data_IF_976677709181
#
_entry.id   IF_976677709181
#
_cell.length_a   1.000
_cell.length_b   1.000
_cell.length_c   1.000
_cell.angle_alpha   90.00
_cell.angle_beta   90.00
_cell.angle_gamma   90.00
#
_symmetry.space_group_name_H-M   'P 1'
#
loop_
_entity.id
_entity.type
_entity.pdbx_description
1 polymer ?
#
# COMPACT_ATOMS: atom_id res chain seq x y z
N UNK A 1 -47.44 24.68 -14.87
CA UNK A 1 -47.48 23.55 -14.25
C UNK A 1 -46.10 23.54 -13.31
N UNK A 2 -46.27 23.81 -11.89
CA UNK A 2 -45.09 23.77 -11.08
C UNK A 2 -44.84 22.42 -10.68
N UNK A 3 -43.41 22.05 -11.06
CA UNK A 3 -43.57 20.42 -10.43
C UNK A 3 -42.31 20.91 -8.74
N UNK A 4 -43.10 20.28 -7.62
CA UNK A 4 -42.74 20.22 -6.60
C UNK A 4 -41.53 19.06 -7.00
N UNK A 5 -39.77 20.23 -6.53
CA UNK A 5 -39.00 19.45 -6.13
C UNK A 5 -39.14 18.75 -5.19
N UNK A 6 -38.72 17.91 -4.75
CA UNK A 6 -38.46 17.13 -3.27
C UNK A 6 -37.77 16.84 -3.23
N UNK A 7 -37.12 18.03 -1.71
CA UNK A 7 -36.00 17.85 -1.37
C UNK A 7 -35.65 17.10 -0.60
N UNK A 8 -34.89 16.15 -0.32
CA UNK A 8 -35.04 15.13 0.37
C UNK A 8 -34.12 15.90 2.21
N UNK A 9 -34.75 16.30 3.15
CA UNK A 9 -34.38 16.18 4.29
C UNK A 9 -32.81 15.73 4.67
N UNK A 10 -31.83 15.83 4.22
CA UNK A 10 -30.72 14.99 4.35
C UNK A 10 -30.01 15.48 6.00
N UNK A 11 -29.93 14.06 6.72
CA UNK A 11 -29.12 14.14 7.60
C UNK A 11 -27.28 15.01 7.34
N UNK A 12 -27.10 15.95 8.15
CA UNK A 12 -25.38 15.98 8.30
C UNK A 12 -24.88 15.03 8.26
N UNK A 13 -24.90 14.01 8.61
CA UNK A 13 -24.03 12.83 8.39
C UNK A 13 -23.91 12.02 7.24
N UNK A 14 -25.23 11.81 6.52
CA UNK A 14 -25.65 11.11 5.49
C UNK A 14 -25.30 12.27 4.09
N UNK A 15 -25.45 13.33 4.44
CA UNK A 15 -24.73 14.04 3.37
C UNK A 15 -22.92 14.33 3.36
N UNK A 16 -22.47 14.65 4.74
CA UNK A 16 -20.68 14.17 4.97
C UNK A 16 -20.16 12.79 4.41
N UNK A 17 -20.74 11.75 4.55
CA UNK A 17 -20.70 10.36 3.75
C UNK A 17 -20.53 10.32 2.37
N UNK A 18 -21.94 11.03 1.65
CA UNK A 18 -22.33 11.31 0.72
C UNK A 18 -20.92 11.83 -0.23
N UNK A 19 -20.45 13.01 0.17
CA UNK A 19 -19.86 13.56 -0.39
C UNK A 19 -18.30 13.36 -0.17
N UNK A 20 -18.08 13.08 0.85
CA UNK A 20 -16.78 12.35 1.23
C UNK A 20 -16.32 10.92 0.57
N UNK A 21 -17.36 10.05 -0.07
CA UNK A 21 -17.23 9.28 -0.99
C UNK A 21 -17.13 9.38 -2.21
N UNK A 22 -17.24 10.80 -2.65
CA UNK A 22 -16.90 11.01 -4.23
C UNK A 22 -15.64 12.08 -4.35
N UNK A 23 -15.22 12.60 -3.25
CA UNK A 23 -13.79 13.48 -2.74
C UNK A 23 -13.21 12.37 -2.92
N UNK A 24 -12.99 11.42 -2.21
CA UNK A 24 -12.09 10.83 -1.72
C UNK A 24 -11.99 9.99 -3.00
N UNK A 25 -12.38 9.21 -4.18
CA UNK A 25 -12.43 9.01 -5.18
C UNK A 25 -11.75 9.35 -6.00
N UNK A 26 -11.69 11.14 -6.11
CA UNK A 26 -11.16 11.75 -6.47
C UNK A 26 -9.62 11.72 -6.70
N UNK A 27 -9.60 12.04 -5.00
CA UNK A 27 -8.46 11.67 -4.53
C UNK A 27 -7.25 10.80 -4.61
N UNK A 28 -7.91 9.54 -4.88
CA UNK A 28 -7.54 8.18 -5.14
C UNK A 28 -7.46 8.02 -6.45
N UNK A 29 -7.91 8.76 -7.43
CA UNK A 29 -8.00 8.41 -9.12
C UNK A 29 -6.73 9.56 -9.25
N UNK A 30 -6.23 10.92 -8.62
CA UNK A 30 -4.61 11.49 -8.82
C UNK A 30 -3.63 10.89 -7.95
N UNK A 31 -3.84 9.96 -6.58
CA UNK A 31 -2.57 9.25 -6.89
C UNK A 31 -2.60 8.34 -7.03
N UNK A 32 -3.40 7.85 -7.88
CA UNK A 32 -3.05 6.67 -8.66
C UNK A 32 -2.33 6.89 -10.38
N UNK A 33 -2.66 8.31 -10.50
CA UNK A 33 -2.11 8.84 -11.83
C UNK A 33 -0.97 9.36 -11.41
N UNK A 34 -0.36 9.87 -10.56
CA UNK A 34 0.93 10.36 -9.97
C UNK A 34 1.69 8.60 -9.94
N UNK A 35 1.55 8.09 -9.37
CA UNK A 35 1.77 6.76 -9.46
C UNK A 35 2.31 5.99 -10.81
N UNK A 36 1.57 6.28 -11.42
CA UNK A 36 1.76 5.98 -12.99
C UNK A 36 2.89 6.32 -13.61
N UNK A 37 2.83 8.13 -12.91
CA UNK A 37 3.60 8.53 -13.77
C UNK A 37 5.20 8.69 -13.35
N UNK A 38 5.14 7.85 -12.22
CA UNK A 38 6.52 7.40 -11.92
C UNK A 38 6.72 6.12 -12.84
N UNK A 39 8.02 6.81 -13.17
CA UNK A 39 9.39 4.83 -13.81
C UNK A 39 9.77 4.46 -13.02
N UNK A 40 8.90 4.09 -11.71
CA UNK A 40 9.70 3.39 -10.62
C UNK A 40 9.66 1.47 -11.47
N UNK A 41 9.11 1.67 -12.60
CA UNK A 41 9.67 0.28 -13.46
C UNK A 41 11.20 0.19 -12.73
N UNK A 42 11.41 -1.21 -12.23
CA UNK A 42 12.96 -1.01 -11.38
C UNK A 42 14.34 -1.01 -12.85
N UNK A 43 14.88 0.00 -11.99
CA UNK A 43 16.26 0.45 -12.78
C UNK A 43 16.51 -0.50 -13.33
N UNK A 44 16.63 -0.70 -14.25
CA UNK A 44 17.73 -1.95 -15.05
C UNK A 44 19.10 -1.74 -14.52
N UNK A 45 19.11 -3.13 -14.01
CA UNK A 45 20.64 -3.35 -13.45
C UNK A 45 21.70 -2.47 -14.54
N UNK A 46 22.81 -2.20 -13.57
CA UNK A 46 24.10 -1.53 -13.88
C UNK A 46 24.33 -3.00 -15.00
N UNK A 47 24.38 -4.44 -14.20
CA UNK A 47 24.56 -5.71 -14.71
C UNK A 47 23.67 -6.50 -14.84
N UNK A 48 24.20 -7.16 -15.88
CA UNK A 48 23.47 -8.59 -16.27
C UNK A 48 23.05 -9.36 -15.01
N UNK A 49 22.22 -10.23 -14.54
CA UNK A 49 21.45 -10.62 -13.24
C UNK A 49 22.09 -12.06 -13.61
N UNK A 50 22.80 -12.10 -12.76
CA UNK A 50 23.70 -13.95 -12.61
C UNK A 50 22.94 -15.05 -11.97
N UNK A 51 21.98 -14.44 -11.13
CA UNK A 51 21.20 -15.35 -10.07
C UNK A 51 19.99 -15.63 -10.76
N UNK A 52 19.70 -16.89 -10.65
CA UNK A 52 18.58 -17.63 -11.30
C UNK A 52 17.60 -17.54 -10.27
N UNK A 53 17.49 -17.72 -8.99
CA UNK A 53 16.88 -17.80 -7.73
C UNK A 53 17.47 -17.40 -6.76
N UNK A 54 16.84 -16.11 -5.89
CA UNK A 54 16.95 -15.74 -4.30
C UNK A 54 16.51 -16.13 -3.38
N UNK A 55 16.64 -16.92 -2.70
CA UNK A 55 16.34 -17.20 -1.50
C UNK A 55 16.77 -17.09 -0.17
N UNK A 56 15.77 -15.69 0.19
CA UNK A 56 15.95 -15.76 1.69
C UNK A 56 15.64 -16.48 2.72
N UNK A 57 16.37 -16.39 3.35
CA UNK A 57 16.16 -17.75 5.10
C UNK A 57 16.50 -16.11 6.35
N UNK A 58 15.36 -16.45 6.66
CA UNK A 58 15.10 -15.51 7.86
C UNK A 58 14.87 -16.47 9.19
N UNK A 59 16.30 -16.88 9.68
CA UNK A 59 16.46 -17.96 10.56
C UNK A 59 15.84 -16.77 11.92
N UNK A 60 15.26 -16.90 12.69
CA UNK A 60 14.44 -16.45 14.27
C UNK A 60 15.34 -17.51 15.30
N UNK A 61 16.44 -16.69 15.59
CA UNK A 61 17.14 -17.55 17.14
C UNK A 61 18.44 -18.04 15.98
N UNK A 62 19.31 -17.21 16.80
CA UNK A 62 20.95 -17.91 16.16
C UNK A 62 20.93 -18.73 17.03
N UNK A 63 21.73 -19.72 16.77
CA UNK A 63 22.52 -21.12 17.30
C UNK A 63 22.20 -20.56 19.05
N UNK A 64 21.76 -21.72 19.82
CA UNK A 64 21.81 -21.41 21.00
C UNK A 64 23.63 -21.33 21.60
N UNK A 65 23.80 -20.82 22.40
CA UNK A 65 24.85 -21.03 22.94
C UNK A 65 25.67 -22.66 24.09
N UNK A 66 24.32 -22.99 24.06
CA UNK A 66 24.20 -24.44 24.48
C UNK A 66 24.38 -25.73 23.07
N UNK A 67 24.19 -25.31 21.84
CA UNK A 67 24.32 -25.23 20.89
C UNK A 67 25.17 -25.70 20.04
N UNK A 68 26.00 -24.78 20.62
CA UNK A 68 27.23 -24.05 19.84
C UNK A 68 28.21 -24.80 20.42
N UNK A 69 28.54 -25.09 21.48
CA UNK A 69 29.53 -25.91 22.75
C UNK A 69 30.71 -25.05 22.95
N UNK A 70 29.99 -23.43 22.58
CA UNK A 70 31.19 -22.49 23.31
C UNK A 70 31.87 -22.72 24.48
N UNK A 71 32.84 -23.03 24.94
CA UNK A 71 33.28 -23.18 26.10
C UNK A 71 33.55 -21.63 26.85
N UNK A 72 32.66 -21.90 28.05
CA UNK A 72 32.40 -20.91 29.34
C UNK A 72 33.99 -20.49 29.77
N UNK A 73 34.13 -19.28 30.18
CA UNK A 73 35.02 -18.78 30.70
C UNK A 73 34.54 -18.81 32.11
#
# INVERSE_FOLDING_TARGET
>A
MKIPLYVPELNRRDFLYGLTSSLGALAMTDLMAKDSSSSTGAKKPMHEPKAKNVIMLFMEGGPSQVDTFDPKP
#
